data_IF_689926228487
#
_entry.id   IF_689926228487
#
_cell.length_a   1.000
_cell.length_b   1.000
_cell.length_c   1.000
_cell.angle_alpha   90.00
_cell.angle_beta   90.00
_cell.angle_gamma   90.00
#
_symmetry.space_group_name_H-M   'P 1'
#
loop_
_entity.id
_entity.type
_entity.pdbx_description
1 polymer ?
#
# COMPACT_ATOMS: atom_id res chain seq x y z
N UNK A 1 9.47 17.04 61.79
CA UNK A 1 10.32 15.52 61.26
C UNK A 1 9.46 14.65 60.65
N UNK A 2 9.24 14.02 59.64
CA UNK A 2 9.90 13.98 58.82
C UNK A 2 9.44 12.72 57.86
N UNK A 3 8.25 12.77 57.28
CA UNK A 3 7.92 11.39 56.60
C UNK A 3 7.87 11.81 55.10
N UNK A 4 8.95 11.73 54.30
CA UNK A 4 9.39 12.11 53.22
C UNK A 4 9.40 11.06 52.53
N UNK A 5 8.59 10.12 52.61
CA UNK A 5 8.67 8.36 51.36
C UNK A 5 7.72 8.01 51.23
N UNK A 6 6.56 8.79 50.75
CA UNK A 6 5.25 8.38 49.55
C UNK A 6 5.89 7.96 48.20
N UNK A 7 6.43 7.13 47.99
CA UNK A 7 6.50 6.52 46.57
C UNK A 7 5.64 6.76 46.17
N UNK A 8 5.18 7.44 44.83
CA UNK A 8 3.74 7.57 43.90
C UNK A 8 4.13 6.48 43.60
N UNK A 9 3.48 5.56 43.50
CA UNK A 9 2.98 4.74 42.60
C UNK A 9 2.58 4.78 41.03
N UNK A 10 3.70 5.06 40.40
CA UNK A 10 3.62 5.28 38.79
C UNK A 10 3.02 4.53 38.33
N UNK A 11 1.16 4.68 38.10
CA UNK A 11 0.37 3.52 37.59
C UNK A 11 1.03 3.33 36.29
N UNK A 12 1.33 2.05 36.35
CA UNK A 12 2.03 1.23 35.11
C UNK A 12 0.60 1.55 34.09
N UNK A 13 1.11 1.74 32.74
CA UNK A 13 0.28 1.94 31.67
C UNK A 13 -0.15 0.83 31.61
N UNK A 14 -1.57 0.97 31.84
CA UNK A 14 -2.61 -0.15 31.68
C UNK A 14 -2.56 -1.02 30.39
N UNK A 15 -1.49 -2.23 30.15
CA UNK A 15 -1.49 -3.24 29.29
C UNK A 15 -2.77 -3.51 28.98
N UNK A 16 -3.83 -2.71 27.87
CA UNK A 16 -5.17 -3.04 27.57
C UNK A 16 -4.66 -4.25 26.52
N UNK A 17 -5.07 -6.05 26.77
CA UNK A 17 -5.15 -6.77 25.99
C UNK A 17 -6.22 -6.80 25.17
N UNK A 18 -5.62 -6.22 23.53
CA UNK A 18 -6.78 -6.12 23.02
C UNK A 18 -7.57 -7.54 22.18
N UNK A 19 -8.54 -7.52 21.83
CA UNK A 19 -9.30 -8.54 21.23
C UNK A 19 -9.03 -9.10 20.73
N UNK A 20 -7.86 -8.97 19.92
CA UNK A 20 -6.60 -9.77 18.82
C UNK A 20 -6.31 -10.41 19.17
N UNK A 21 -5.54 -9.63 21.13
CA UNK A 21 -3.97 -10.41 21.33
C UNK A 21 -5.29 -11.72 22.39
N UNK A 22 -6.55 -11.57 22.51
CA UNK A 22 -6.73 -12.86 23.33
C UNK A 22 -7.49 -13.89 22.32
N UNK A 23 -7.79 -13.33 20.96
CA UNK A 23 -7.98 -14.13 19.57
C UNK A 23 -6.50 -14.77 19.35
N UNK A 24 -5.11 -14.43 18.90
CA UNK A 24 -3.79 -14.76 18.82
C UNK A 24 -3.47 -15.58 20.31
N UNK A 25 -4.00 -15.70 21.30
CA UNK A 25 -3.64 -16.46 22.66
C UNK A 25 -4.25 -17.74 22.50
N UNK A 26 -5.91 -17.58 21.96
CA UNK A 26 -6.68 -18.71 22.14
C UNK A 26 -5.91 -19.93 20.99
N UNK A 27 -6.08 -19.38 19.60
CA UNK A 27 -5.23 -19.73 18.86
C UNK A 27 -4.07 -20.65 19.21
N UNK A 28 -2.85 -20.20 19.89
CA UNK A 28 -1.63 -20.41 20.20
C UNK A 28 -2.50 -21.69 21.20
N UNK A 29 -2.87 -21.60 22.08
CA UNK A 29 -3.50 -22.39 23.06
C UNK A 29 -3.86 -23.85 22.60
N UNK A 30 -4.90 -23.71 21.06
CA UNK A 30 -5.44 -24.46 20.91
C UNK A 30 -4.10 -25.15 19.74
N UNK A 31 -2.93 -24.36 19.31
CA UNK A 31 -2.09 -25.36 19.06
C UNK A 31 -1.46 -25.98 19.58
N UNK A 32 -1.40 -25.71 20.93
CA UNK A 32 -0.24 -26.38 22.12
C UNK A 32 -1.07 -27.83 22.36
N UNK A 33 -2.62 -27.72 22.70
CA UNK A 33 -2.85 -28.72 22.99
C UNK A 33 -2.72 -29.88 21.56
N UNK A 34 -3.35 -29.09 20.57
CA UNK A 34 -2.92 -30.30 19.49
C UNK A 34 -1.31 -31.11 19.29
N UNK A 35 -0.03 -29.96 19.77
CA UNK A 35 0.65 -30.60 19.99
C UNK A 35 0.84 -31.66 21.21
N UNK A 36 0.30 -31.09 22.17
CA UNK A 36 0.27 -31.84 23.57
C UNK A 36 -0.36 -33.71 22.99
N UNK A 37 -1.15 -33.62 22.07
CA UNK A 37 -1.84 -34.77 21.44
C UNK A 37 -1.59 -35.64 20.39
N UNK A 38 -0.45 -35.11 19.77
CA UNK A 38 0.12 -35.48 18.90
C UNK A 38 1.78 -36.49 19.38
N UNK A 39 2.13 -35.70 20.83
CA UNK A 39 2.65 -36.21 21.61
C UNK A 39 2.29 -37.60 22.26
N UNK A 40 0.90 -37.58 22.77
CA UNK A 40 0.40 -38.64 23.82
C UNK A 40 0.07 -39.80 22.26
N UNK A 41 -0.66 -39.41 21.29
CA UNK A 41 -0.94 -40.60 20.03
C UNK A 41 0.53 -41.15 19.94
N UNK A 42 1.72 -40.34 19.33
CA UNK A 42 3.00 -40.90 19.46
C UNK A 42 3.55 -42.19 20.26
N UNK A 43 3.05 -41.67 21.58
CA UNK A 43 3.41 -42.80 22.72
C UNK A 43 2.50 -44.20 22.34
N UNK A 44 1.34 -43.95 22.21
CA UNK A 44 0.31 -44.75 22.07
C UNK A 44 0.55 -45.89 20.63
N UNK A 45 1.11 -45.19 19.93
CA UNK A 45 1.43 -45.81 18.47
C UNK A 45 2.63 -46.63 18.62
N UNK A 46 3.54 -46.62 19.37
CA UNK A 46 4.48 -47.41 20.00
C UNK A 46 4.19 -48.89 20.63
N UNK A 47 3.19 -48.26 21.59
CA UNK A 47 2.22 -49.55 22.69
C UNK A 47 1.61 -50.03 21.73
N UNK A 48 0.72 -49.65 21.07
CA UNK A 48 -0.32 -50.56 19.98
C UNK A 48 0.72 -51.19 18.77
N UNK A 49 2.15 -51.21 18.29
CA UNK A 49 3.13 -51.85 18.00
C UNK A 49 3.71 -52.63 18.20
N UNK A 50 4.23 -52.93 19.74
CA UNK A 50 4.46 -53.78 20.81
C UNK A 50 3.52 -54.66 21.26
N UNK A 51 2.03 -54.49 21.12
CA UNK A 51 0.74 -55.46 22.22
C UNK A 51 0.65 -55.90 20.16
N UNK A 52 0.90 -55.46 18.86
CA UNK A 52 0.60 -56.01 18.08
C UNK A 52 1.93 -57.73 17.61
N UNK A 53 2.99 -56.97 17.98
CA UNK A 53 3.91 -58.35 17.94
C UNK A 53 3.95 -59.11 19.20
N UNK A 54 3.62 -58.56 20.00
CA UNK A 54 3.30 -59.64 21.28
C UNK A 54 2.11 -60.75 20.84
N UNK A 55 0.91 -60.04 19.83
CA UNK A 55 -0.29 -61.22 19.48
C UNK A 55 0.26 -61.86 18.21
N UNK A 56 1.07 -61.54 17.59
CA UNK A 56 1.49 -62.02 16.62
C UNK A 56 3.02 -63.58 17.20
N UNK A 57 3.55 -63.25 17.89
CA UNK A 57 3.78 -64.10 18.88
C UNK A 57 2.83 -65.52 19.48
N UNK A 58 2.10 -65.11 19.96
CA UNK A 58 0.85 -65.64 20.07
C UNK A 58 0.04 -65.95 19.56
N UNK A 59 0.10 -66.34 18.09
CA UNK A 59 -0.55 -67.03 17.43
C UNK A 59 -1.37 -66.08 16.85
N UNK A 60 -1.99 -65.07 17.39
CA UNK A 60 -3.55 -64.69 17.44
C UNK A 60 -3.59 -63.78 16.19
N UNK A 61 -3.45 -63.92 14.97
CA UNK A 61 -3.47 -63.61 13.73
C UNK A 61 -4.44 -62.12 13.48
N UNK A 62 -5.82 -62.71 13.63
CA UNK A 62 -6.90 -61.77 13.71
C UNK A 62 -6.89 -60.32 14.52
N UNK A 63 -6.52 -60.70 15.87
CA UNK A 63 -6.27 -59.63 17.14
C UNK A 63 -5.42 -58.71 16.46
N UNK A 64 -4.24 -59.55 16.06
CA UNK A 64 -3.06 -58.50 15.23
C UNK A 64 -3.47 -57.45 14.17
N UNK A 65 -4.45 -58.20 13.54
CA UNK A 65 -4.64 -57.20 11.96
C UNK A 65 -5.71 -56.32 12.72
N UNK A 66 -6.33 -56.60 13.51
CA UNK A 66 -7.86 -55.41 14.15
C UNK A 66 -6.30 -54.15 14.75
N UNK A 67 -5.61 -54.68 15.76
CA UNK A 67 -4.41 -53.57 16.28
C UNK A 67 -4.06 -53.21 15.03
N UNK A 68 -3.25 -53.62 14.16
CA UNK A 68 -2.71 -53.03 12.76
C UNK A 68 -4.16 -51.50 12.11
N UNK A 69 -4.67 -52.22 12.28
CA UNK A 69 -5.94 -51.55 11.30
C UNK A 69 -6.18 -50.24 12.14
N UNK A 70 -6.04 -50.26 13.82
CA UNK A 70 -6.55 -49.16 14.77
C UNK A 70 -5.15 -48.15 14.84
N UNK A 71 -4.06 -49.11 14.99
CA UNK A 71 -3.42 -48.28 14.16
C UNK A 71 -3.13 -47.32 12.98
N UNK A 72 -3.20 -47.53 11.79
CA UNK A 72 -3.27 -47.06 10.60
C UNK A 72 -4.15 -46.19 10.74
N UNK A 73 -5.54 -45.89 11.54
CA UNK A 73 -6.28 -44.84 11.71
C UNK A 73 -5.58 -43.66 12.36
N UNK A 74 -4.88 -44.34 13.74
CA UNK A 74 -4.27 -43.33 13.99
C UNK A 74 -3.33 -42.52 13.54
N UNK A 75 -2.57 -43.29 13.10
CA UNK A 75 -1.10 -42.66 11.84
C UNK A 75 -2.23 -41.42 10.87
N UNK A 76 -3.29 -41.96 10.38
CA UNK A 76 -3.87 -41.42 9.67
C UNK A 76 -4.57 -40.10 10.13
N UNK A 77 -5.13 -40.31 11.25
CA UNK A 77 -5.67 -39.07 12.20
C UNK A 77 -4.25 -38.28 12.51
N UNK A 78 -3.13 -38.36 12.65
CA UNK A 78 -2.35 -37.95 13.25
C UNK A 78 -1.72 -36.65 12.21
N UNK A 79 -1.80 -37.40 10.92
CA UNK A 79 -1.63 -36.46 9.41
C UNK A 79 -2.40 -35.52 9.67
N UNK A 80 -3.47 -35.74 9.53
CA UNK A 80 -4.48 -34.60 9.23
C UNK A 80 -4.43 -33.29 10.65
N UNK A 81 -3.95 -34.02 11.71
CA UNK A 81 -3.29 -33.14 13.08
C UNK A 81 -2.06 -32.43 12.64
N UNK A 82 -1.17 -32.51 11.79
CA UNK A 82 -0.31 -32.12 11.51
C UNK A 82 -0.56 -30.87 10.48
N UNK A 83 -1.04 -31.11 9.62
CA UNK A 83 -1.83 -30.14 8.90
C UNK A 83 -2.91 -28.64 9.49
N UNK A 84 -3.45 -29.53 10.34
CA UNK A 84 -4.31 -28.58 11.26
C UNK A 84 -3.43 -27.56 12.32
N UNK A 85 -1.61 -28.03 12.51
CA UNK A 85 -1.40 -27.24 13.58
C UNK A 85 -0.79 -26.50 12.10
N UNK A 86 0.09 -26.60 11.20
CA UNK A 86 0.39 -25.71 10.24
C UNK A 86 -0.54 -24.92 9.22
N UNK A 87 -1.93 -24.84 9.20
CA UNK A 87 -2.79 -23.90 9.50
C UNK A 87 -3.12 -23.13 10.36
N UNK A 88 -3.38 -23.25 11.91
CA UNK A 88 -3.21 -22.67 12.83
C UNK A 88 -2.16 -22.01 13.10
N UNK A 89 -0.16 -22.01 12.55
CA UNK A 89 0.21 -21.21 12.75
C UNK A 89 0.55 -20.46 11.63
N UNK A 90 0.24 -21.06 10.19
CA UNK A 90 -0.19 -19.60 9.43
C UNK A 90 -1.43 -18.80 9.66
N UNK A 91 -2.38 -19.20 10.22
CA UNK A 91 -3.79 -17.91 10.50
C UNK A 91 -3.24 -17.25 11.90
N UNK A 92 -2.29 -17.78 12.62
CA UNK A 92 -1.47 -16.70 13.54
C UNK A 92 -0.68 -15.44 13.37
N UNK A 93 0.30 -16.07 12.23
CA UNK A 93 0.36 -15.25 11.30
C UNK A 93 0.05 -14.39 10.85
N UNK A 94 -0.84 -15.05 10.00
CA UNK A 94 -1.89 -13.72 9.26
C UNK A 94 -2.73 -12.81 10.04
N UNK A 95 -2.84 -13.46 11.49
CA UNK A 95 -3.36 -12.31 12.22
C UNK A 95 -2.30 -11.38 12.45
N UNK A 96 -1.38 -11.82 13.08
CA UNK A 96 -0.29 -10.72 13.52
C UNK A 96 0.10 -9.86 12.51
N UNK A 97 0.14 -10.43 11.29
CA UNK A 97 0.34 -9.30 9.66
C UNK A 97 -0.98 -8.01 9.45
N UNK A 98 -1.70 -8.89 9.68
CA UNK A 98 -3.16 -7.86 9.75
C UNK A 98 -3.25 -7.08 10.99
N UNK A 99 -2.31 -6.82 12.29
CA UNK A 99 -2.34 -5.64 13.09
C UNK A 99 -1.67 -4.91 12.57
N UNK A 100 -0.70 -5.31 12.17
CA UNK A 100 0.66 -4.70 11.57
C UNK A 100 -0.45 -3.61 10.68
N UNK A 101 -0.93 -4.29 9.32
CA UNK A 101 -1.36 -3.59 8.39
C UNK A 101 -2.49 -2.42 9.14
N UNK A 102 -3.28 -2.54 9.97
CA UNK A 102 -4.34 -1.67 11.09
C UNK A 102 -3.29 -0.47 11.37
N UNK A 103 -2.01 -1.06 11.59
CA UNK A 103 -1.30 0.43 12.85
C UNK A 103 -1.10 1.15 10.97
N UNK A 104 -0.36 0.75 10.19
CA UNK A 104 -0.08 1.41 8.90
C UNK A 104 -1.53 2.27 8.14
N UNK A 105 -2.32 1.46 8.36
CA UNK A 105 -3.45 2.53 7.74
C UNK A 105 -4.28 3.40 9.05
N UNK A 106 -4.23 3.63 10.22
CA UNK A 106 -3.88 4.43 11.10
C UNK A 106 -2.90 5.06 10.85
N UNK A 107 -1.78 5.02 10.41
CA UNK A 107 -0.75 5.94 10.43
C UNK A 107 -1.02 6.79 8.96
N UNK A 108 -1.27 6.02 8.20
CA UNK A 108 -1.77 7.33 6.87
C UNK A 108 -3.17 7.70 6.91
N UNK A 109 -4.00 7.60 7.67
CA UNK A 109 -5.17 8.70 8.14
C UNK A 109 -4.70 9.60 9.25
N UNK A 110 -3.95 9.40 10.23
CA UNK A 110 -3.34 10.97 10.63
C UNK A 110 -2.08 11.60 9.52
N UNK A 111 -1.44 11.12 8.46
CA UNK A 111 -0.65 11.44 7.48
C UNK A 111 -1.62 12.00 6.76
N UNK A 112 -2.86 11.66 6.21
CA UNK A 112 -3.37 12.27 5.67
C UNK A 112 -4.35 13.75 6.48
N UNK A 113 -4.68 13.41 8.00
CA UNK A 113 -5.31 14.28 8.49
C UNK A 113 -4.42 15.58 8.58
N UNK A 114 -2.97 15.50 8.60
CA UNK A 114 -2.29 16.75 8.68
C UNK A 114 -1.47 17.20 7.58
N UNK A 115 -1.91 16.70 6.33
CA UNK A 115 -1.79 16.97 4.74
C UNK A 115 -2.66 17.66 4.62
N UNK A 116 -4.04 17.63 5.30
CA UNK A 116 -5.29 18.36 4.74
C UNK A 116 -5.11 19.52 6.03
N UNK A 117 -4.75 19.43 6.98
CA UNK A 117 -4.53 20.82 8.09
C UNK A 117 -3.36 21.97 7.14
N UNK A 118 -2.41 21.42 6.85
CA UNK A 118 -1.10 21.86 6.10
C UNK A 118 -1.91 22.41 4.55
N UNK A 119 -2.48 21.86 3.81
CA UNK A 119 -3.19 22.42 2.56
C UNK A 119 -4.43 23.72 3.16
N UNK A 120 -4.94 23.13 3.71
CA UNK A 120 -6.01 24.64 4.58
C UNK A 120 -5.25 25.50 4.78
N UNK A 121 -4.08 25.53 5.27
CA UNK A 121 -2.99 27.29 6.32
C UNK A 121 -2.64 27.35 4.76
N UNK A 122 -1.94 26.56 4.01
CA UNK A 122 -1.32 27.21 2.33
C UNK A 122 -2.23 27.82 1.61
N UNK A 123 -3.58 27.20 1.62
CA UNK A 123 -4.64 27.72 0.63
C UNK A 123 -4.66 29.07 0.75
N UNK A 124 -5.32 29.67 1.71
CA UNK A 124 -5.82 30.98 2.59
C UNK A 124 -4.58 32.12 2.45
N UNK A 125 -3.92 31.56 3.14
CA UNK A 125 -2.75 32.66 3.43
C UNK A 125 -2.21 32.94 1.75
N UNK A 126 -2.05 31.95 0.87
CA UNK A 126 -1.26 32.09 -0.05
C UNK A 126 -2.11 32.86 -0.97
N UNK A 127 -3.37 32.49 -1.32
CA UNK A 127 -4.35 32.97 -2.40
C UNK A 127 -4.51 34.66 -1.78
N UNK A 128 -4.51 34.73 -0.51
CA UNK A 128 -4.39 36.48 -0.10
C UNK A 128 -2.90 37.22 -0.10
N UNK A 129 -2.21 36.96 0.04
CA UNK A 129 -0.82 37.42 -0.64
C UNK A 129 -0.46 37.33 -1.90
N UNK A 130 -1.00 36.53 -2.66
CA UNK A 130 -0.98 36.71 -4.36
C UNK A 130 -1.60 37.64 -4.77
N UNK A 131 -2.66 37.98 -3.96
CA UNK A 131 -3.66 38.93 -4.46
C UNK A 131 -3.76 40.26 -3.87
N UNK A 132 -3.21 40.39 -2.35
CA UNK A 132 -2.53 41.68 -2.28
C UNK A 132 -1.01 42.04 -2.78
N UNK A 133 0.17 41.22 -3.31
CA UNK A 133 0.79 41.36 -4.15
C UNK A 133 0.48 42.02 -5.74
N UNK A 134 -0.41 41.48 -5.98
CA UNK A 134 -0.95 41.47 -7.16
C UNK A 134 -1.34 43.15 -7.40
N UNK A 135 -2.59 43.37 -6.10
CA UNK A 135 -3.32 44.62 -6.28
C UNK A 135 -2.02 45.69 -5.98
N UNK A 136 -0.88 45.71 -5.46
CA UNK A 136 0.11 46.23 -4.92
C UNK A 136 1.13 46.78 -6.45
N UNK A 137 0.91 45.47 -7.11
CA UNK A 137 1.90 45.55 -8.58
C UNK A 137 0.88 46.77 -9.44
N UNK A 138 -0.53 46.44 -9.87
CA UNK A 138 -1.36 46.98 -10.26
C UNK A 138 -1.42 48.83 -9.31
N UNK A 139 -1.38 48.83 -8.46
CA UNK A 139 -1.53 50.21 -7.96
C UNK A 139 0.01 50.81 -8.47
N UNK A 140 1.04 50.38 -8.25
CA UNK A 140 2.03 50.79 -8.97
C UNK A 140 2.56 50.98 -10.59
N UNK A 141 2.05 50.15 -10.98
CA UNK A 141 1.58 50.22 -12.49
C UNK A 141 0.03 51.41 -13.06
N UNK A 142 0.05 51.84 -12.38
CA UNK A 142 -1.45 52.96 -12.62
C UNK A 142 -0.59 54.15 -11.79
N UNK A 143 0.06 54.19 -11.17
CA UNK A 143 0.90 55.53 -10.30
C UNK A 143 1.91 55.86 -11.12
N UNK A 144 2.82 54.53 -12.43
CA UNK A 144 3.57 54.84 -13.09
C UNK A 144 2.66 55.54 -14.34
N UNK A 145 1.59 54.97 -14.73
CA UNK A 145 1.09 54.94 -15.78
C UNK A 145 0.49 56.87 -15.66
N UNK A 146 0.31 57.11 -14.00
CA UNK A 146 -0.30 58.21 -14.23
C UNK A 146 0.93 59.56 -14.12
N UNK A 147 2.49 59.38 -13.95
CA UNK A 147 3.78 59.99 -13.68
C UNK A 147 3.86 59.82 -15.38
N UNK A 148 3.85 58.81 -16.41
CA UNK A 148 3.94 59.10 -17.85
C UNK A 148 2.88 60.17 -18.13
N UNK A 149 1.69 59.56 -17.93
CA UNK A 149 0.39 60.61 -18.79
C UNK A 149 0.52 61.76 -18.72
N UNK A 150 1.26 62.65 -17.25
CA UNK A 150 1.25 64.28 -17.00
C UNK A 150 2.70 64.41 -17.55
N UNK A 151 3.20 63.92 -17.88
CA UNK A 151 5.04 64.34 -18.09
C UNK A 151 5.33 64.68 -19.57
N UNK A 152 4.36 64.60 -20.67
CA UNK A 152 4.89 64.50 -22.19
C UNK A 152 4.67 65.39 -22.85
N UNK A 153 5.00 66.48 -23.33
CA UNK A 153 4.48 67.56 -24.26
C UNK A 153 4.26 67.11 -25.50
N UNK A 154 2.86 68.21 -26.01
CA UNK A 154 2.42 67.35 -27.15
C UNK A 154 3.07 66.99 -28.31
N UNK A 155 4.09 67.59 -28.35
CA UNK A 155 5.00 67.44 -29.72
C UNK A 155 6.01 65.96 -29.52
N UNK A 156 6.40 65.64 -27.76
CA UNK A 156 7.07 64.25 -27.56
C UNK A 156 5.79 63.08 -27.64
N UNK A 157 5.00 63.60 -27.31
CA UNK A 157 3.43 62.51 -27.75
C UNK A 157 3.20 62.01 -29.40
N UNK A 158 3.48 63.00 -30.05
CA UNK A 158 3.60 62.80 -31.70
C UNK A 158 4.99 62.02 -32.03
N UNK A 159 5.86 62.12 -31.49
CA UNK A 159 6.99 61.59 -32.06
C UNK A 159 7.24 60.17 -31.17
N UNK A 160 6.60 60.04 -30.08
CA UNK A 160 6.31 58.96 -29.59
C UNK A 160 5.08 57.83 -30.45
N UNK A 161 4.34 58.57 -30.76
CA UNK A 161 3.26 57.43 -32.10
C UNK A 161 3.87 57.43 -33.26
N UNK A 162 5.20 58.21 -33.80
CA UNK A 162 5.47 57.78 -34.51
C UNK A 162 6.59 56.44 -34.64
N UNK A 163 7.59 56.66 -33.11
CA UNK A 163 8.29 55.53 -33.29
C UNK A 163 7.17 54.25 -32.69
N UNK A 164 6.64 54.39 -32.46
CA UNK A 164 5.11 53.04 -32.53
C UNK A 164 4.82 52.65 -33.44
N UNK A 165 4.33 53.81 -34.62
CA UNK A 165 4.41 53.13 -35.98
C UNK A 165 5.22 52.43 -36.65
N UNK A 166 6.15 52.90 -36.52
CA UNK A 166 7.97 52.11 -37.01
C UNK A 166 7.98 50.84 -36.05
N UNK A 167 7.58 51.10 -35.21
CA UNK A 167 7.55 49.26 -34.63
C UNK A 167 6.67 48.21 -35.18
N UNK A 168 5.20 48.73 -34.98
CA UNK A 168 4.35 47.61 -35.96
C UNK A 168 4.95 48.01 -37.17
N UNK A 169 4.92 48.52 -37.91
CA UNK A 169 5.23 48.11 -39.28
C UNK A 169 6.61 47.02 -39.31
N UNK A 170 7.79 47.47 -38.51
CA UNK A 170 8.78 46.64 -38.65
C UNK A 170 7.91 45.54 -37.93
N UNK A 171 7.29 45.14 -37.16
CA UNK A 171 6.94 43.87 -36.13
C UNK A 171 5.75 43.20 -38.01
N UNK A 172 5.07 44.02 -38.32
CA UNK A 172 4.71 42.87 -39.41
C UNK A 172 5.30 42.25 -40.60
N UNK A 173 6.71 42.30 -40.49
CA UNK A 173 7.65 42.00 -40.90
C UNK A 173 8.05 40.36 -40.72
N UNK A 174 6.84 40.29 -39.66
CA UNK A 174 7.35 38.91 -39.06
C UNK A 174 6.09 37.99 -39.44
N UNK A 175 4.57 38.41 -39.91
CA UNK A 175 3.73 37.35 -40.59
C UNK A 175 4.04 36.48 -41.46
N UNK A 176 5.45 36.96 -42.32
CA UNK A 176 5.76 35.85 -43.66
C UNK A 176 6.93 35.48 -43.31
N UNK A 177 7.56 35.03 -41.86
CA UNK A 177 8.46 33.78 -41.78
C UNK A 177 7.95 32.17 -41.47
N UNK A 178 7.58 31.75 -43.11
CA UNK A 178 7.82 29.74 -42.70
C UNK A 178 8.78 29.35 -41.99
N UNK A 179 7.98 29.30 -40.57
CA UNK A 179 9.23 28.38 -39.66
C UNK A 179 9.18 27.01 -40.30
N UNK A 180 10.32 26.53 -40.04
CA UNK A 180 10.73 25.48 -40.70
C UNK A 180 10.09 24.21 -39.62
N UNK A 181 9.82 22.87 -39.80
CA UNK A 181 9.01 21.95 -39.14
C UNK A 181 9.97 21.22 -38.07
N UNK A 182 9.61 21.19 -36.90
CA UNK A 182 10.33 21.03 -35.53
C UNK A 182 11.10 19.36 -36.12
N UNK A 183 12.12 18.65 -35.33
CA UNK A 183 12.54 17.13 -35.52
C UNK A 183 11.44 16.57 -34.41
N UNK A 184 10.84 15.33 -34.88
CA UNK A 184 10.01 14.45 -33.88
C UNK A 184 11.05 13.66 -33.76
N UNK A 185 11.83 13.71 -32.89
CA UNK A 185 12.45 12.55 -31.53
C UNK A 185 11.86 11.97 -31.03
N UNK A 186 11.00 10.91 -31.33
CA UNK A 186 10.43 10.20 -30.38
C UNK A 186 11.03 10.01 -29.22
N UNK A 187 10.20 10.20 -28.09
CA UNK A 187 10.87 9.70 -26.94
C UNK A 187 10.43 8.14 -26.17
N UNK A 188 10.79 6.93 -26.59
CA UNK A 188 10.45 5.62 -26.18
C UNK A 188 9.33 5.50 -25.13
N UNK A 189 8.23 5.58 -25.50
CA UNK A 189 7.32 4.89 -24.65
C UNK A 189 7.31 3.39 -24.18
N UNK A 190 8.50 3.37 -23.23
CA UNK A 190 8.22 1.74 -22.74
C UNK A 190 7.20 1.71 -21.77
N UNK A 191 6.26 1.45 -22.63
CA UNK A 191 4.71 0.96 -21.88
C UNK A 191 4.43 -0.07 -22.04
N UNK A 192 3.88 -1.42 -21.48
CA UNK A 192 3.06 -2.14 -20.75
C UNK A 192 3.28 -3.10 -22.33
N UNK A 193 3.35 -4.48 -22.02
CA UNK A 193 3.06 -5.83 -22.37
C UNK A 193 1.29 -5.81 -22.08
N UNK A 194 0.08 -6.37 -22.67
CA UNK A 194 -0.79 -6.66 -22.30
C UNK A 194 -1.51 -7.04 -23.34
N UNK A 195 -1.31 -8.27 -23.88
CA UNK A 195 -2.24 -9.49 -24.31
C UNK A 195 -3.32 -8.71 -25.96
N UNK A 196 -2.91 -9.72 -27.22
CA UNK A 196 -3.70 -9.80 -27.61
C UNK A 196 -3.82 -11.43 -28.42
N UNK A 197 -4.56 -12.16 -27.88
CA UNK A 197 -5.09 -13.80 -28.22
C UNK A 197 -5.89 -13.61 -29.11
N UNK A 198 -6.27 -13.81 -30.32
CA UNK A 198 -7.46 -13.58 -31.45
C UNK A 198 -6.77 -12.16 -32.26
N UNK A 199 -7.36 -12.78 -33.59
CA UNK A 199 -7.77 -13.64 -34.81
C UNK A 199 -7.33 -13.31 -36.03
N UNK A 200 -7.00 -14.50 -37.00
CA UNK A 200 -7.05 -14.61 -38.15
C UNK A 200 -7.64 -15.75 -38.56
N UNK A 201 -8.15 -15.87 -39.23
CA UNK A 201 -9.08 -17.60 -40.12
C UNK A 201 -8.16 -16.84 -40.94
N UNK A 202 -8.68 -17.68 -42.32
CA UNK A 202 -8.15 -17.91 -43.84
C UNK A 202 -7.09 -18.22 -44.76
N UNK A 203 -6.70 -19.71 -45.07
CA UNK A 203 -7.30 -19.57 -46.25
C UNK A 203 -7.58 -21.48 -46.44
N UNK A 204 -8.15 -21.75 -47.38
CA UNK A 204 -8.99 -23.26 -47.79
C UNK A 204 -7.76 -23.94 -48.68
N UNK A 205 -7.09 -25.22 -48.96
CA UNK A 205 -6.92 -26.04 -49.86
C UNK A 205 -7.56 -27.38 -49.58
N UNK A 206 -8.82 -27.62 -49.51
CA UNK A 206 -8.80 -28.85 -51.05
C UNK A 206 -7.96 -30.30 -50.64
N UNK A 207 -8.47 -31.10 -50.33
CA UNK A 207 -8.97 -32.17 -50.85
C UNK A 207 -8.06 -32.94 -51.65
N UNK A 208 -7.14 -34.46 -51.90
CA UNK A 208 -7.99 -35.47 -51.73
C UNK A 208 -6.82 -36.48 -51.41
N UNK A 209 -7.46 -37.75 -50.83
CA UNK A 209 -5.97 -39.31 -50.86
C UNK A 209 -5.18 -39.18 -49.67
#
# INVERSE_FOLDING_TARGET
>A
MGNLFGRRHQKKPDLRVTQQDKAILQLKQQRDKLKQYQKKIGVQLEKDRQVAVNLLREGKKDKAKLMLRKKKFQESLLAKTYGQIDNLEQLVHDLEFAQIEQEVVKGLEVGNSALKKLHEILSLEDVERIMDEAREGIEVQQEIDALLAGGLSQDEEDDVAAELEEILAQSDTTKDLKLPDVPTNDLEEVRKTEKKRGTETQKVAVAES
#
